data_IF_459126018851
#
_entry.id   IF_459126018851
#
_cell.length_a   1.000
_cell.length_b   1.000
_cell.length_c   1.000
_cell.angle_alpha   90.00
_cell.angle_beta   90.00
_cell.angle_gamma   90.00
#
_symmetry.space_group_name_H-M   'P 1'
#
loop_
_entity.id
_entity.type
_entity.pdbx_description
1 polymer ?
#
# COMPACT_ATOMS: atom_id res chain seq x y z
N UNK A 1 -18.40 26.02 8.26
CA UNK A 1 -18.22 24.66 9.10
C UNK A 1 -19.15 23.73 8.59
N UNK A 2 -20.47 24.25 8.23
CA UNK A 2 -21.82 23.40 7.80
C UNK A 2 -21.89 22.28 6.43
N UNK A 3 -20.73 22.54 5.64
CA UNK A 3 -20.49 22.32 4.07
C UNK A 3 -20.08 21.10 3.81
N UNK A 4 -18.82 20.87 4.96
CA UNK A 4 -18.16 19.60 4.80
C UNK A 4 -18.97 18.09 5.17
N UNK A 5 -19.92 18.30 6.10
CA UNK A 5 -20.86 17.59 6.69
C UNK A 5 -22.06 16.93 6.26
N UNK A 6 -22.20 17.58 4.89
CA UNK A 6 -23.40 17.47 4.30
C UNK A 6 -23.08 16.67 3.12
N UNK A 7 -23.91 15.88 2.52
CA UNK A 7 -23.58 14.15 1.99
C UNK A 7 -24.21 15.09 0.29
N UNK A 8 -23.51 15.80 -0.27
CA UNK A 8 -23.81 16.10 -1.67
C UNK A 8 -23.74 15.45 -2.47
N UNK A 9 -23.90 14.66 -3.51
CA UNK A 9 -23.55 13.52 -4.96
C UNK A 9 -22.52 14.34 -4.99
N UNK A 10 -21.14 13.58 -4.94
CA UNK A 10 -19.79 14.06 -4.93
C UNK A 10 -19.65 13.50 -7.00
N UNK A 11 -19.55 13.77 -7.88
CA UNK A 11 -19.30 13.07 -9.24
C UNK A 11 -17.96 13.07 -9.20
N UNK A 12 -16.87 11.85 -8.74
CA UNK A 12 -15.98 11.49 -8.74
C UNK A 12 -14.90 11.90 -10.34
N UNK A 13 -14.07 13.11 -9.68
CA UNK A 13 -13.25 13.15 -10.91
C UNK A 13 -13.01 11.43 -11.65
N UNK A 14 -13.13 11.85 -13.25
CA UNK A 14 -12.23 10.29 -13.80
C UNK A 14 -11.16 10.10 -13.24
N UNK A 15 -10.34 8.69 -13.65
CA UNK A 15 -9.32 8.30 -13.11
C UNK A 15 -8.17 8.39 -14.05
N UNK A 16 -7.16 9.51 -13.60
CA UNK A 16 -6.31 9.82 -14.73
C UNK A 16 -5.69 8.42 -15.26
N UNK A 17 -5.41 8.03 -16.53
CA UNK A 17 -5.01 6.49 -16.76
C UNK A 17 -3.52 6.66 -16.85
N UNK A 18 -2.98 6.10 -15.65
CA UNK A 18 -1.69 5.77 -15.31
C UNK A 18 -1.00 4.52 -16.05
N UNK A 19 -0.14 5.00 -16.98
CA UNK A 19 -0.11 3.87 -18.43
C UNK A 19 1.60 3.92 -18.88
N UNK A 20 2.63 3.91 -17.90
CA UNK A 20 3.85 3.79 -17.82
C UNK A 20 4.34 2.87 -16.86
N UNK A 21 4.77 1.80 -16.88
CA UNK A 21 5.91 1.04 -16.10
C UNK A 21 7.20 1.76 -15.95
N UNK A 22 6.94 2.98 -14.88
CA UNK A 22 8.45 3.65 -14.60
C UNK A 22 9.57 2.58 -14.00
N UNK A 23 10.94 2.64 -13.78
CA UNK A 23 11.63 1.93 -12.83
C UNK A 23 12.16 2.75 -11.78
N UNK A 24 11.99 2.28 -10.53
CA UNK A 24 12.67 2.98 -9.40
C UNK A 24 13.56 3.82 -10.03
N UNK A 25 13.76 5.48 -10.04
CA UNK A 25 14.47 6.68 -10.01
C UNK A 25 15.87 6.14 -9.08
N UNK A 26 15.94 5.32 -7.87
CA UNK A 26 16.66 5.08 -7.03
C UNK A 26 17.23 3.87 -6.96
N UNK A 27 16.64 3.03 -7.53
CA UNK A 27 17.24 1.14 -7.09
C UNK A 27 17.07 0.78 -9.08
N UNK A 28 16.21 1.21 -9.66
CA UNK A 28 16.66 0.74 -11.05
C UNK A 28 15.15 -0.23 -11.29
N UNK A 29 14.71 -0.57 -10.44
CA UNK A 29 13.80 -1.61 -9.96
C UNK A 29 12.37 -1.37 -10.35
N UNK A 30 11.33 -2.71 -10.96
CA UNK A 30 10.13 -2.08 -10.86
C UNK A 30 9.39 -1.50 -9.92
N UNK A 31 8.72 -0.70 -10.75
CA UNK A 31 7.42 -0.01 -9.62
C UNK A 31 5.85 0.10 -10.17
N UNK A 32 4.91 0.46 -9.64
CA UNK A 32 3.52 0.17 -9.63
C UNK A 32 2.89 1.28 -9.95
N UNK A 33 2.02 1.88 -10.34
CA UNK A 33 1.55 3.31 -10.34
C UNK A 33 0.50 2.89 -8.80
N UNK A 34 0.32 4.16 -8.45
CA UNK A 34 -0.27 4.01 -7.05
C UNK A 34 -1.23 5.66 -6.71
N UNK A 35 -2.14 5.12 -6.81
CA UNK A 35 -2.97 6.59 -6.80
C UNK A 35 -2.30 7.31 -5.67
N UNK A 36 -3.16 9.05 -5.77
CA UNK A 36 -2.60 9.60 -4.91
C UNK A 36 -3.54 10.13 -3.27
N UNK A 37 -5.11 9.56 -3.75
CA UNK A 37 -5.59 8.89 -2.29
C UNK A 37 -5.18 7.92 -1.19
N UNK A 38 -4.43 6.82 -2.08
CA UNK A 38 -3.10 5.92 -1.54
C UNK A 38 -2.12 6.75 -0.71
N UNK A 39 -1.42 7.67 -1.11
CA UNK A 39 -0.53 8.67 -0.80
C UNK A 39 -0.98 9.37 0.53
N UNK A 40 -2.22 10.16 0.30
CA UNK A 40 -2.82 11.06 1.20
C UNK A 40 -3.21 10.12 2.82
N UNK A 41 -3.35 8.87 2.95
CA UNK A 41 -3.88 7.80 3.38
C UNK A 41 -2.27 7.24 4.62
N UNK A 42 -1.01 7.35 3.74
CA UNK A 42 -0.06 6.48 3.96
C UNK A 42 1.13 7.96 4.42
N UNK A 43 1.03 8.81 3.98
CA UNK A 43 1.98 9.97 4.33
C UNK A 43 1.85 10.98 5.53
N UNK A 44 2.42 11.06 6.40
CA UNK A 44 2.46 11.89 7.47
C UNK A 44 2.49 13.04 7.42
N UNK A 45 2.10 14.04 8.39
CA UNK A 45 2.42 15.54 8.20
C UNK A 45 3.98 15.76 8.12
N UNK A 46 4.43 17.00 7.81
CA UNK A 46 3.54 17.50 6.15
C UNK A 46 3.47 17.42 5.20
N UNK A 47 3.91 16.11 4.97
CA UNK A 47 4.29 15.33 3.38
C UNK A 47 2.96 15.22 3.01
N UNK A 48 1.60 15.08 3.71
CA UNK A 48 0.43 14.54 2.78
C UNK A 48 -0.55 15.49 2.64
N UNK A 49 0.50 17.00 3.08
CA UNK A 49 -0.35 18.43 2.82
C UNK A 49 0.12 18.92 1.13
N UNK A 50 1.13 18.78 0.88
CA UNK A 50 1.78 19.01 0.15
C UNK A 50 2.02 17.80 -1.09
N UNK A 51 1.25 16.79 -1.43
CA UNK A 51 1.62 16.35 -2.38
C UNK A 51 1.26 16.71 -3.84
N UNK A 52 1.66 17.13 -4.44
CA UNK A 52 1.75 17.34 -6.15
C UNK A 52 0.15 16.39 -6.65
N UNK A 53 -0.38 17.35 -7.80
CA UNK A 53 -1.49 16.95 -8.84
C UNK A 53 -0.57 15.95 -9.88
N UNK A 54 0.72 14.74 -9.73
CA UNK A 54 1.12 14.04 -10.76
C UNK A 54 1.00 13.18 -10.77
N UNK A 55 1.26 11.88 -11.56
CA UNK A 55 0.64 10.36 -11.48
C UNK A 55 2.52 10.16 -10.30
N UNK A 56 1.98 9.08 -9.54
CA UNK A 56 3.08 8.52 -8.62
C UNK A 56 2.74 6.81 -8.33
N UNK A 57 4.60 6.44 -8.30
CA UNK A 57 4.73 5.12 -8.31
C UNK A 57 5.27 4.56 -6.89
N UNK A 58 4.67 3.33 -6.55
CA UNK A 58 5.64 2.55 -5.55
C UNK A 58 6.82 1.61 -6.12
N UNK A 59 7.78 1.87 -5.54
CA UNK A 59 8.60 0.73 -5.70
C UNK A 59 8.61 -0.34 -4.98
N UNK A 60 9.06 -1.29 -5.70
CA UNK A 60 8.37 -2.97 -5.12
C UNK A 60 9.82 -3.08 -4.40
N UNK A 61 11.32 -2.54 -4.41
CA UNK A 61 12.37 -3.32 -4.06
C UNK A 61 12.28 -3.99 -2.72
N UNK A 62 12.67 -4.63 -1.77
CA UNK A 62 12.33 -4.41 0.02
C UNK A 62 13.39 -3.64 0.20
N UNK A 63 15.00 -3.41 -0.11
CA UNK A 63 16.24 -2.71 0.54
C UNK A 63 15.97 -1.24 0.10
N UNK A 64 15.36 -0.85 -0.88
CA UNK A 64 15.57 0.50 -1.31
C UNK A 64 14.83 1.32 -0.74
N UNK A 65 15.03 2.40 0.00
CA UNK A 65 14.43 3.38 0.94
C UNK A 65 13.70 4.16 0.52
N UNK A 66 13.19 4.68 -0.84
CA UNK A 66 12.70 4.96 -1.62
C UNK A 66 11.53 4.51 -1.69
N UNK A 67 10.45 4.93 -1.45
CA UNK A 67 8.63 4.22 -1.39
C UNK A 67 7.63 4.92 -2.11
N UNK A 68 7.68 5.96 -2.53
CA UNK A 68 6.81 6.40 -3.69
C UNK A 68 7.81 8.12 -4.29
N UNK A 69 7.72 7.86 -5.95
CA UNK A 69 7.94 8.74 -6.58
C UNK A 69 7.40 9.66 -7.79
N UNK A 70 7.28 10.41 -7.93
CA UNK A 70 6.36 10.90 -8.81
C UNK A 70 6.87 11.78 -10.23
N UNK A 71 6.44 11.70 -11.09
CA UNK A 71 6.92 11.87 -12.43
C UNK A 71 7.85 13.51 -12.66
N UNK A 72 7.33 14.16 -11.54
CA UNK A 72 8.27 15.50 -11.54
C UNK A 72 9.30 15.14 -10.54
N UNK A 73 9.78 14.05 -10.38
CA UNK A 73 11.06 13.75 -9.18
C UNK A 73 10.66 14.03 -7.82
N UNK A 74 9.03 14.40 -7.31
CA UNK A 74 8.96 14.24 -6.02
C UNK A 74 9.10 12.82 -5.89
N UNK A 75 9.64 12.31 -3.99
CA UNK A 75 9.80 11.58 -3.29
C UNK A 75 9.42 11.53 -2.49
N UNK A 76 9.19 10.25 -1.77
CA UNK A 76 9.05 9.84 -0.37
C UNK A 76 9.51 8.85 0.23
N UNK A 77 10.43 8.70 1.32
CA UNK A 77 11.04 7.96 1.84
C UNK A 77 10.14 6.89 3.10
N UNK A 78 10.85 5.88 3.75
CA UNK A 78 10.05 5.20 4.66
C UNK A 78 10.23 5.97 5.61
N UNK A 79 10.35 6.77 6.28
CA UNK A 79 10.62 7.76 7.26
C UNK A 79 9.42 8.63 6.77
N UNK A 80 8.88 9.15 5.51
CA UNK A 80 7.82 9.96 5.66
C UNK A 80 6.46 9.46 5.34
N UNK A 81 6.50 8.13 6.25
CA UNK A 81 4.89 7.28 5.73
C UNK A 81 4.51 6.84 7.78
N UNK A 82 3.33 7.25 7.85
CA UNK A 82 2.82 6.69 9.22
C UNK A 82 3.32 5.58 9.64
N UNK A 83 3.02 4.41 8.97
CA UNK A 83 3.62 3.01 9.23
C UNK A 83 4.58 2.53 9.01
N UNK A 84 5.36 1.46 9.17
CA UNK A 84 6.37 0.94 8.42
C UNK A 84 5.90 -0.21 7.27
N UNK A 85 6.47 -0.21 5.82
CA UNK A 85 6.49 -0.46 4.73
C UNK A 85 6.35 -1.98 4.67
N UNK A 86 5.67 -3.36 5.24
CA UNK A 86 6.19 -4.93 5.23
C UNK A 86 6.87 -5.17 4.15
N UNK A 87 6.26 -4.92 2.58
CA UNK A 87 7.34 -5.03 1.51
C UNK A 87 8.44 -4.52 1.75
N UNK A 88 8.73 -3.74 2.39
CA UNK A 88 10.36 -2.76 2.38
C UNK A 88 10.82 -3.17 3.43
N UNK A 89 10.61 -4.50 4.25
CA UNK A 89 11.16 -4.90 5.58
C UNK A 89 11.47 -6.89 5.38
N UNK A 90 12.33 -6.88 5.92
CA UNK A 90 12.68 -8.47 5.45
C UNK A 90 12.39 -8.91 7.31
N UNK A 91 12.24 -8.23 8.17
CA UNK A 91 11.54 -8.84 9.56
C UNK A 91 10.20 -10.01 9.20
N UNK A 92 10.47 -11.20 10.22
CA UNK A 92 9.67 -12.08 10.13
C UNK A 92 8.17 -11.65 10.94
N UNK A 93 8.29 -10.59 11.57
CA UNK A 93 7.09 -10.34 11.96
C UNK A 93 6.12 -8.54 11.17
N UNK A 94 7.11 -8.36 9.94
CA UNK A 94 6.21 -7.88 8.88
C UNK A 94 5.02 -7.52 8.80
N UNK A 95 3.97 -6.39 8.71
CA UNK A 95 2.65 -6.51 7.89
C UNK A 95 2.56 -6.72 6.60
N UNK A 96 1.58 -8.02 6.45
CA UNK A 96 1.76 -8.47 5.25
C UNK A 96 0.04 -7.62 4.78
N UNK A 97 -0.74 -7.43 5.52
CA UNK A 97 -2.43 -7.21 5.04
C UNK A 97 -3.03 -6.45 6.30
N UNK A 98 -2.28 -4.94 5.48
CA UNK A 98 -2.91 -3.86 6.43
C UNK A 98 -4.14 -3.59 6.96
N UNK A 99 -5.39 -4.22 6.13
CA UNK A 99 -6.48 -3.94 6.43
C UNK A 99 -7.10 -4.81 7.74
N UNK A 100 -6.42 -5.80 8.09
CA UNK A 100 -7.35 -7.01 9.27
C UNK A 100 -5.37 -7.01 9.92
N UNK A 101 -4.68 -6.13 9.75
CA UNK A 101 -3.54 -6.15 11.25
C UNK A 101 -2.41 -7.97 11.31
N UNK A 102 -2.87 -8.46 9.43
CA UNK A 102 -2.03 -9.79 9.43
C UNK A 102 -0.29 -9.32 9.41
N UNK A 103 0.16 -10.16 10.27
CA UNK A 103 1.81 -9.99 9.90
C UNK A 103 2.50 -11.57 9.82
N UNK A 104 3.65 -11.21 9.02
CA UNK A 104 4.20 -12.87 8.51
C UNK A 104 4.47 -13.64 9.28
N UNK A 105 4.96 -13.58 10.74
CA UNK A 105 4.56 -14.03 11.55
C UNK A 105 3.58 -15.01 11.93
N UNK A 106 2.17 -14.50 12.16
CA UNK A 106 1.21 -15.13 12.22
C UNK A 106 1.30 -16.05 11.26
N UNK A 107 1.31 -15.89 9.89
CA UNK A 107 0.81 -16.82 9.11
C UNK A 107 1.76 -18.22 8.73
N UNK A 108 3.39 -17.89 9.42
CA UNK A 108 4.41 -18.95 9.39
C UNK A 108 4.30 -19.64 10.45
N UNK A 109 3.79 -19.47 11.57
CA UNK A 109 3.54 -19.78 12.80
C UNK A 109 2.68 -20.79 12.52
N UNK A 110 1.00 -20.41 11.71
CA UNK A 110 -0.05 -20.94 12.15
C UNK A 110 0.11 -22.66 11.20
N UNK A 111 1.44 -22.41 9.71
CA UNK A 111 1.39 -23.06 9.05
C UNK A 111 2.64 -24.00 9.41
N UNK A 112 3.47 -23.91 10.83
CA UNK A 112 4.26 -24.77 11.49
C UNK A 112 3.50 -25.23 12.56
N UNK A 113 2.27 -25.24 12.77
CA UNK A 113 1.45 -25.87 13.96
C UNK A 113 0.46 -26.85 13.05
N UNK A 114 -0.27 -26.28 11.85
CA UNK A 114 -1.31 -27.06 11.37
C UNK A 114 -1.17 -27.41 9.48
N UNK A 115 -0.17 -26.79 9.15
CA UNK A 115 -0.04 -27.15 7.68
C UNK A 115 -0.70 -26.30 6.84
N UNK A 116 -1.50 -25.54 7.70
CA UNK A 116 -2.38 -24.17 7.14
C UNK A 116 -2.16 -23.14 7.34
N UNK A 117 -2.67 -22.01 6.90
CA UNK A 117 -2.45 -20.52 7.25
C UNK A 117 -4.37 -19.95 7.76
N UNK A 118 -4.93 -20.11 8.96
CA UNK A 118 -6.23 -19.55 9.02
C UNK A 118 -5.99 -17.71 8.57
N UNK A 119 -5.33 -17.16 9.28
CA UNK A 119 -5.11 -15.97 8.85
C UNK A 119 -5.00 -15.24 7.29
N UNK A 120 -4.60 -16.26 6.27
CA UNK A 120 -4.52 -16.21 5.17
C UNK A 120 -5.69 -16.31 4.53
N UNK A 121 -6.75 -17.75 5.53
CA UNK A 121 -7.90 -17.86 4.70
C UNK A 121 -8.98 -16.95 5.06
N UNK A 122 -8.92 -16.50 6.53
CA UNK A 122 -9.60 -14.81 6.72
C UNK A 122 -9.61 -13.68 5.82
N UNK A 123 -8.32 -13.52 5.64
CA UNK A 123 -8.22 -12.42 4.84
C UNK A 123 -9.04 -12.64 3.31
N UNK A 124 -8.30 -14.45 2.53
CA UNK A 124 -9.03 -14.50 1.65
C UNK A 124 -10.85 -14.11 1.67
N UNK A 125 -11.38 -14.75 2.36
CA UNK A 125 -12.76 -14.65 2.56
C UNK A 125 -13.19 -12.94 2.95
N UNK A 126 -12.22 -12.04 3.51
CA UNK A 126 -12.91 -10.88 3.62
C UNK A 126 -12.32 -9.98 1.87
N UNK A 127 -11.82 -10.87 1.64
CA UNK A 127 -11.45 -9.57 0.13
C UNK A 127 -12.86 -10.53 -0.75
N UNK A 128 -12.92 -11.00 -0.74
CA UNK A 128 -14.37 -12.19 -1.60
C UNK A 128 -15.40 -11.39 -1.31
N UNK A 129 -15.53 -10.85 0.05
CA UNK A 129 -16.35 -9.81 0.82
C UNK A 129 -16.95 -8.67 0.68
N UNK A 130 -15.60 -8.35 -0.36
CA UNK A 130 -15.40 -6.73 -0.64
C UNK A 130 -15.68 -5.66 0.51
N UNK A 131 -14.78 -6.19 1.94
CA UNK A 131 -14.55 -5.60 2.85
C UNK A 131 -12.65 -5.25 3.39
N UNK A 132 -12.06 -5.47 2.29
CA UNK A 132 -10.73 -5.01 2.60
C UNK A 132 -10.94 -3.01 1.84
N UNK A 133 -9.87 -2.35 2.29
CA UNK A 133 -9.62 -1.11 1.33
C UNK A 133 -8.03 -0.97 1.45
N UNK A 134 -7.82 -2.43 0.55
CA UNK A 134 -6.35 -2.14 0.26
C UNK A 134 -5.71 -0.93 -0.95
N UNK A 135 -6.82 -0.26 -1.36
CA UNK A 135 -5.92 0.88 -2.16
C UNK A 135 -5.65 2.22 -1.47
N UNK A 136 -5.96 2.13 -0.17
CA UNK A 136 -5.90 2.95 1.17
C UNK A 136 -5.08 2.60 2.08
N UNK A 137 -5.40 1.79 2.43
CA UNK A 137 -4.56 0.58 3.28
C UNK A 137 -3.16 -0.09 3.46
N UNK A 138 -2.65 -0.54 2.00
CA UNK A 138 -1.48 -0.84 1.65
C UNK A 138 -1.11 0.39 0.92
N UNK A 139 0.43 0.11 1.53
CA UNK A 139 1.28 1.30 0.82
C UNK A 139 1.28 1.45 -0.61
N UNK A 140 1.39 0.06 -1.29
CA UNK A 140 1.22 -0.12 -2.64
C UNK A 140 0.28 0.31 -3.38
N UNK A 141 -0.91 0.31 -2.94
CA UNK A 141 -2.61 0.23 -3.61
C UNK A 141 -2.95 -0.82 -3.92
N UNK A 142 -2.01 -2.06 -3.64
CA UNK A 142 -2.48 -3.23 -4.01
C UNK A 142 -3.16 -4.22 -3.29
N UNK A 143 -3.79 -5.30 -3.71
CA UNK A 143 -3.98 -6.47 -2.84
C UNK A 143 -3.29 -7.34 -2.23
N UNK A 144 -2.92 -7.04 -0.79
CA UNK A 144 -2.13 -7.92 0.12
C UNK A 144 -1.91 -9.24 -0.50
N UNK A 145 -2.85 -10.11 -0.65
CA UNK A 145 -2.40 -11.04 -1.34
C UNK A 145 -1.81 -11.93 -1.85
N UNK A 146 -0.86 -11.00 -2.60
CA UNK A 146 0.21 -11.00 -3.30
C UNK A 146 1.05 -11.17 -2.71
N UNK A 147 1.43 -10.06 -1.47
CA UNK A 147 2.46 -10.47 -0.65
C UNK A 147 2.54 -12.14 0.60
N UNK A 148 1.77 -12.48 0.29
CA UNK A 148 1.39 -13.86 0.80
C UNK A 148 2.44 -14.83 0.85
N UNK A 149 2.76 -15.61 1.68
CA UNK A 149 4.10 -16.69 1.14
C UNK A 149 3.08 -17.71 0.41
N UNK A 150 3.59 -18.16 -0.47
CA UNK A 150 3.38 -19.24 -1.36
C UNK A 150 3.45 -20.58 -0.48
N UNK A 151 2.26 -21.65 -0.74
CA UNK A 151 2.54 -22.92 -0.54
C UNK A 151 4.20 -23.69 -0.63
#
# INVERSE_FOLDING_TARGET
>A
MSDCCSISESTAPEPVKTSSKANCVSCGAVSLPVERLTLLHQLKHPQLMNIPEVSFHFCVEPDCDLVYFGDDKTVYRRNDLRQDVGQKSTNPDRTLCYCFDVKQSNVLEERKMTGQSESKNFVMEQVKLKRCACDTRNPSGQCCLKDFPKN
#
